data_IF_953301363561
#
_entry.id   IF_953301363561
#
_cell.length_a   1.000
_cell.length_b   1.000
_cell.length_c   1.000
_cell.angle_alpha   90.00
_cell.angle_beta   90.00
_cell.angle_gamma   90.00
#
_symmetry.space_group_name_H-M   'P 1'
#
loop_
_entity.id
_entity.type
_entity.pdbx_description
1 polymer ?
#
# COMPACT_ATOMS: atom_id res chain seq x y z
N UNK A 1 9.89 -23.98 21.06
CA UNK A 1 10.82 -24.00 19.30
C UNK A 1 11.46 -22.70 19.67
N UNK A 2 12.04 -22.29 18.34
CA UNK A 2 13.47 -21.79 17.83
C UNK A 2 12.25 -20.61 17.56
N UNK A 3 12.09 -19.30 18.08
CA UNK A 3 11.15 -17.89 17.67
C UNK A 3 11.94 -18.03 16.24
N UNK A 4 10.96 -17.46 15.66
CA UNK A 4 11.45 -17.06 13.94
C UNK A 4 12.26 -15.62 13.97
N UNK A 5 12.65 -15.76 13.11
CA UNK A 5 13.67 -14.31 13.15
C UNK A 5 12.39 -13.02 12.03
N UNK A 6 12.36 -11.88 12.31
CA UNK A 6 11.75 -11.25 11.21
C UNK A 6 12.32 -10.17 11.12
N UNK A 7 12.37 -9.85 9.53
CA UNK A 7 13.11 -8.80 9.01
C UNK A 7 12.57 -7.45 8.68
N UNK A 8 12.77 -5.97 9.63
CA UNK A 8 11.64 -5.27 9.23
C UNK A 8 12.29 -4.15 8.56
N UNK A 9 12.05 -4.11 7.01
CA UNK A 9 12.50 -3.29 5.89
C UNK A 9 11.66 -1.79 6.06
N UNK A 10 12.29 -1.03 6.88
CA UNK A 10 11.67 0.37 6.72
C UNK A 10 12.64 1.42 5.42
N UNK A 11 11.89 1.73 4.33
CA UNK A 11 11.70 2.81 3.51
C UNK A 11 11.83 4.46 3.72
N UNK A 12 13.41 4.89 3.66
CA UNK A 12 13.20 6.29 4.19
C UNK A 12 13.77 7.28 3.53
N UNK A 13 13.02 8.26 2.86
CA UNK A 13 13.66 9.34 1.96
C UNK A 13 12.53 10.61 3.26
N UNK A 14 13.67 11.60 3.10
CA UNK A 14 12.98 13.14 3.78
C UNK A 14 11.91 13.19 5.12
N UNK A 15 11.66 11.94 5.65
CA UNK A 15 10.88 11.70 6.52
C UNK A 15 11.56 12.35 8.32
N UNK A 16 12.75 13.37 7.89
CA UNK A 16 12.93 13.50 9.54
C UNK A 16 12.26 14.19 10.76
N UNK A 17 10.76 14.75 10.81
CA UNK A 17 9.90 14.84 11.54
C UNK A 17 9.26 13.49 12.13
N UNK A 18 9.12 12.30 11.50
CA UNK A 18 8.38 11.13 11.54
C UNK A 18 9.20 10.38 12.11
N UNK A 19 10.88 10.13 11.82
CA UNK A 19 11.24 8.88 11.57
C UNK A 19 11.53 8.38 12.91
N UNK A 20 11.48 9.12 14.10
CA UNK A 20 12.14 8.80 15.51
C UNK A 20 10.97 8.44 15.58
N UNK A 21 9.67 8.34 15.92
CA UNK A 21 8.26 7.83 16.40
C UNK A 21 8.52 6.41 15.37
N UNK A 22 8.43 6.44 13.81
CA UNK A 22 8.19 5.11 13.50
C UNK A 22 10.17 4.10 14.23
N UNK A 23 11.03 4.67 13.63
CA UNK A 23 12.11 3.79 14.55
C UNK A 23 11.40 3.36 15.86
N UNK A 24 10.99 4.04 17.19
CA UNK A 24 10.99 3.52 18.55
C UNK A 24 9.73 2.58 18.48
N UNK A 25 8.87 2.91 17.90
CA UNK A 25 7.92 1.99 17.61
C UNK A 25 8.29 0.51 17.02
N UNK A 26 9.12 0.54 16.30
CA UNK A 26 10.18 -0.84 16.42
C UNK A 26 10.51 -1.59 16.87
N UNK A 27 11.61 -1.01 17.40
CA UNK A 27 12.32 -0.78 18.33
C UNK A 27 11.31 -1.56 19.77
N UNK A 28 10.47 -0.82 20.54
CA UNK A 28 9.47 -1.31 21.20
C UNK A 28 8.90 -2.32 20.94
N UNK A 29 8.73 -3.24 20.25
CA UNK A 29 7.54 -4.24 19.97
C UNK A 29 7.85 -5.16 20.94
N UNK A 30 6.79 -6.21 21.03
CA UNK A 30 7.05 -7.33 21.87
C UNK A 30 7.56 -8.40 21.60
N UNK A 31 7.36 -8.44 20.21
CA UNK A 31 8.69 -9.46 19.32
C UNK A 31 9.97 -9.12 19.43
N UNK A 32 10.74 -10.34 19.74
CA UNK A 32 12.04 -9.51 20.37
C UNK A 32 13.19 -10.12 19.17
N UNK A 33 12.39 -11.65 18.45
CA UNK A 33 13.77 -11.73 17.38
C UNK A 33 13.38 -10.75 16.10
N UNK A 34 14.30 -9.80 16.04
CA UNK A 34 13.96 -8.92 14.81
C UNK A 34 15.31 -8.39 14.24
N UNK A 35 15.72 -8.16 13.26
CA UNK A 35 16.38 -7.81 12.62
C UNK A 35 15.85 -6.03 11.64
N UNK A 36 15.84 -5.13 12.04
CA UNK A 36 15.45 -3.85 11.78
C UNK A 36 16.95 -3.13 10.07
N UNK A 37 16.27 -2.95 9.21
CA UNK A 37 16.80 -2.81 7.92
C UNK A 37 16.70 -1.36 7.76
N UNK A 38 17.01 -0.08 8.13
CA UNK A 38 16.77 1.02 7.67
C UNK A 38 17.56 1.34 6.35
N UNK A 39 16.83 1.89 5.09
CA UNK A 39 17.22 1.78 3.77
C UNK A 39 16.85 3.77 3.50
N UNK A 40 17.77 4.15 3.81
CA UNK A 40 18.08 5.91 3.02
C UNK A 40 18.30 5.99 1.70
N UNK A 41 16.95 6.60 0.90
CA UNK A 41 17.34 6.55 -0.34
C UNK A 41 17.74 8.29 -0.91
N UNK A 42 19.08 8.23 -0.08
CA UNK A 42 19.76 9.82 0.02
C UNK A 42 18.94 10.74 0.15
N UNK A 43 18.51 11.04 1.40
CA UNK A 43 17.80 11.86 2.14
C UNK A 43 18.59 13.71 2.16
N UNK A 44 17.94 14.20 2.05
CA UNK A 44 18.35 15.63 2.31
C UNK A 44 18.12 16.91 3.46
N UNK A 45 17.55 15.93 4.56
CA UNK A 45 16.78 16.70 5.77
C UNK A 45 17.80 15.42 6.70
N UNK A 46 17.49 15.59 8.10
CA UNK A 46 18.06 14.70 8.70
C UNK A 46 17.93 13.52 8.94
N UNK A 47 17.35 12.81 8.35
CA UNK A 47 16.94 11.30 8.49
C UNK A 47 17.58 10.38 8.61
N UNK A 48 19.23 10.62 7.41
CA UNK A 48 20.37 9.73 7.60
C UNK A 48 20.75 10.01 8.98
N UNK A 49 21.29 10.83 9.74
CA UNK A 49 21.92 11.24 11.06
C UNK A 49 20.75 10.43 11.57
N UNK A 50 19.70 10.47 11.74
CA UNK A 50 19.04 9.66 12.63
C UNK A 50 18.99 8.43 12.55
N UNK A 51 19.17 7.75 11.36
CA UNK A 51 19.26 6.47 11.22
C UNK A 51 20.65 5.82 11.57
N UNK A 52 21.87 6.54 11.72
CA UNK A 52 22.87 5.93 12.27
C UNK A 52 22.91 6.32 13.87
N UNK A 53 22.56 7.68 14.15
CA UNK A 53 21.72 7.38 15.92
C UNK A 53 21.60 6.06 16.85
N UNK A 54 20.39 6.01 15.95
CA UNK A 54 19.88 4.17 15.92
C UNK A 54 20.45 3.36 16.19
N UNK A 55 21.25 3.16 15.09
CA UNK A 55 22.22 1.79 15.03
C UNK A 55 23.50 1.69 15.83
N UNK A 56 23.94 3.25 16.40
CA UNK A 56 25.06 3.09 17.34
C UNK A 56 24.01 2.23 18.70
N UNK A 57 22.90 2.93 18.97
CA UNK A 57 21.94 2.34 20.23
C UNK A 57 21.42 0.82 20.21
N UNK A 58 20.95 0.19 19.42
CA UNK A 58 20.30 -1.05 19.36
C UNK A 58 20.99 -1.81 18.13
N UNK A 59 21.68 -2.56 18.51
CA UNK A 59 22.87 -3.23 17.12
C UNK A 59 21.70 -4.77 16.81
N UNK A 60 20.28 -4.81 16.38
CA UNK A 60 19.61 -5.20 15.78
C UNK A 60 19.38 -4.41 14.46
N UNK A 61 19.44 -3.26 14.13
CA UNK A 61 19.67 -2.26 13.19
C UNK A 61 20.74 -2.27 12.11
N UNK A 62 20.32 -2.24 10.92
CA UNK A 62 21.38 -2.18 9.54
C UNK A 62 20.90 -0.78 8.81
N UNK A 63 21.83 0.24 8.85
CA UNK A 63 21.56 1.10 7.81
C UNK A 63 22.11 0.82 6.33
N UNK A 64 21.39 1.45 5.77
CA UNK A 64 21.95 1.32 3.99
C UNK A 64 21.76 2.68 3.64
N UNK A 65 22.74 3.73 2.94
CA UNK A 65 22.24 5.09 2.30
C UNK A 65 22.79 4.22 0.64
N UNK A 66 21.43 5.27 0.10
CA UNK A 66 21.47 4.78 -1.47
C UNK A 66 22.75 6.10 -1.50
N UNK A 67 23.76 6.49 -2.87
CA UNK A 67 24.01 7.36 -3.45
C UNK A 67 23.42 8.48 -4.48
N UNK A 68 22.32 7.94 -4.71
CA UNK A 68 21.18 8.85 -5.50
C UNK A 68 19.59 7.91 -5.04
N UNK A 69 18.53 9.10 -5.43
CA UNK A 69 17.61 8.55 -5.20
C UNK A 69 16.96 7.40 -6.18
N UNK A 70 16.79 6.42 -5.94
CA UNK A 70 16.22 5.10 -6.31
C UNK A 70 14.37 4.88 -6.35
N UNK A 71 13.62 5.57 -5.49
CA UNK A 71 12.42 5.44 -5.11
C UNK A 71 11.95 4.39 -4.12
N UNK A 72 11.14 4.24 -3.62
CA UNK A 72 10.54 2.77 -3.13
C UNK A 72 10.71 1.42 -3.78
N UNK A 73 11.08 1.60 -4.51
CA UNK A 73 11.49 0.47 -5.55
C UNK A 73 13.26 0.02 -4.91
N UNK A 74 13.43 0.77 -5.46
CA UNK A 74 14.92 0.08 -5.18
C UNK A 74 15.59 0.11 -3.63
N UNK A 75 15.00 1.09 -3.07
CA UNK A 75 14.90 0.94 -1.37
C UNK A 75 14.53 -0.70 -0.94
N UNK A 76 13.27 -0.65 -1.24
CA UNK A 76 12.92 -2.27 -0.89
C UNK A 76 13.89 -3.40 -1.26
N UNK A 77 14.01 -3.02 -2.68
CA UNK A 77 15.16 -3.77 -3.58
C UNK A 77 16.45 -4.76 -2.25
N UNK A 78 16.89 -2.94 -2.25
CA UNK A 78 18.03 -3.05 -0.67
C UNK A 78 17.70 -3.99 0.23
N UNK A 79 17.00 -3.51 1.01
CA UNK A 79 16.16 -4.38 2.44
C UNK A 79 16.12 -5.39 2.46
N UNK A 80 15.44 -6.19 1.20
CA UNK A 80 14.97 -7.84 0.47
C UNK A 80 16.41 -8.54 0.34
N UNK A 81 17.30 -7.51 -0.73
CA UNK A 81 18.71 -8.17 -0.50
C UNK A 81 19.40 -8.41 0.90
N UNK A 82 19.51 -7.87 1.74
CA UNK A 82 20.40 -7.74 3.06
C UNK A 82 19.82 -7.85 4.04
N UNK A 83 17.77 -9.05 3.97
CA UNK A 83 17.06 -9.53 5.15
C UNK A 83 17.44 -10.77 5.36
N UNK A 84 17.59 -11.35 6.66
CA UNK A 84 18.31 -12.88 6.78
C UNK A 84 17.22 -13.84 7.55
N UNK A 85 16.04 -12.87 7.75
CA UNK A 85 14.59 -13.42 9.05
C UNK A 85 13.74 -14.48 8.26
N UNK A 86 13.93 -14.89 8.86
CA UNK A 86 12.53 -16.04 7.88
C UNK A 86 11.24 -15.43 7.35
N UNK A 87 11.09 -13.98 7.57
CA UNK A 87 9.58 -13.41 7.46
C UNK A 87 10.36 -12.14 7.45
N UNK A 88 9.72 -11.35 6.18
CA UNK A 88 9.71 -9.85 6.09
C UNK A 88 8.54 -9.21 6.20
N UNK A 89 8.61 -8.01 6.91
CA UNK A 89 7.60 -6.62 7.15
C UNK A 89 7.97 -5.58 6.54
N UNK A 90 7.67 -4.74 5.96
CA UNK A 90 7.42 -3.33 5.42
C UNK A 90 6.99 -2.66 6.55
N UNK A 91 8.18 -1.07 6.22
CA UNK A 91 7.49 0.26 7.22
C UNK A 91 7.31 1.09 6.44
N UNK A 92 6.78 1.67 6.38
CA UNK A 92 6.76 3.15 5.70
C UNK A 92 7.54 4.48 6.84
N UNK A 93 8.78 4.88 6.22
CA UNK A 93 9.60 5.72 7.38
C UNK A 93 8.44 6.90 7.81
N UNK A 94 7.57 7.14 7.68
CA UNK A 94 6.33 8.21 7.97
C UNK A 94 5.20 7.53 8.72
N UNK A 95 5.47 6.53 9.27
CA UNK A 95 4.37 5.42 9.72
C UNK A 95 4.94 5.00 11.38
N UNK A 96 3.95 4.35 12.02
CA UNK A 96 4.17 3.91 12.86
C UNK A 96 3.84 2.24 13.63
N UNK A 97 3.99 1.33 14.28
CA UNK A 97 3.36 0.34 14.61
C UNK A 97 2.77 0.50 16.25
N UNK A 98 1.99 -0.18 16.44
CA UNK A 98 1.16 -0.81 17.54
C UNK A 98 2.53 -1.75 18.25
N UNK A 99 2.94 -1.38 19.88
CA UNK A 99 3.27 -2.77 20.43
C UNK A 99 3.19 -4.12 19.87
N UNK A 100 2.35 -4.57 19.24
CA UNK A 100 1.87 -6.21 19.48
C UNK A 100 1.66 -6.34 17.66
N UNK A 101 2.12 -5.54 17.09
CA UNK A 101 2.44 -5.76 15.42
C UNK A 101 2.90 -6.56 14.96
N UNK A 102 4.07 -6.76 15.17
CA UNK A 102 4.88 -8.03 14.89
C UNK A 102 4.19 -9.26 15.40
N UNK A 103 4.47 -9.60 16.60
CA UNK A 103 3.44 -10.49 16.87
C UNK A 103 2.05 -11.19 16.14
N UNK A 104 1.09 -10.30 16.28
CA UNK A 104 0.05 -10.18 15.96
C UNK A 104 -0.08 -10.82 14.31
N UNK A 105 0.64 -10.00 13.57
CA UNK A 105 1.02 -10.81 12.30
C UNK A 105 1.83 -12.53 11.97
N UNK A 106 3.17 -12.34 13.27
CA UNK A 106 3.25 -13.67 13.53
C UNK A 106 2.22 -14.79 13.43
N UNK A 107 1.60 -14.46 14.59
CA UNK A 107 -0.09 -15.11 15.11
C UNK A 107 -0.80 -15.59 14.05
N UNK A 108 -0.77 -14.22 13.28
CA UNK A 108 -1.78 -14.82 12.11
C UNK A 108 -1.09 -15.97 11.04
N UNK A 109 0.20 -15.69 10.71
CA UNK A 109 0.80 -16.69 9.62
C UNK A 109 0.97 -18.43 10.03
N UNK A 110 1.56 -18.02 11.13
CA UNK A 110 1.84 -19.70 12.42
C UNK A 110 0.43 -20.01 12.32
N UNK A 111 -0.33 -19.43 12.73
CA UNK A 111 -1.64 -20.44 12.95
C UNK A 111 -2.65 -20.51 11.65
N UNK A 112 -2.25 -20.36 10.44
CA UNK A 112 -2.89 -20.18 9.53
C UNK A 112 -1.79 -21.28 8.85
N UNK A 113 -0.71 -21.40 9.13
CA UNK A 113 0.35 -22.19 8.38
C UNK A 113 0.26 -21.53 6.47
N UNK A 114 0.56 -20.27 6.26
CA UNK A 114 0.55 -19.60 5.10
C UNK A 114 2.02 -19.27 5.05
N UNK A 115 1.68 -18.49 3.25
CA UNK A 115 2.82 -18.33 3.19
C UNK A 115 3.09 -16.77 3.33
N UNK A 116 1.94 -15.98 3.47
CA UNK A 116 1.83 -13.95 3.55
C UNK A 116 0.85 -14.24 4.32
N UNK A 117 0.85 -13.14 5.24
CA UNK A 117 -0.65 -13.05 6.10
C UNK A 117 -0.99 -11.17 5.70
N UNK A 118 -2.02 -10.69 6.03
CA UNK A 118 -2.40 -9.62 5.46
C UNK A 118 -3.73 -9.39 6.32
N UNK A 119 -3.37 -8.05 7.18
CA UNK A 119 -4.17 -7.73 8.13
C UNK A 119 -5.17 -6.37 7.26
N UNK A 120 -6.69 -6.43 7.49
CA UNK A 120 -7.79 -6.09 6.85
C UNK A 120 -7.67 -4.46 7.20
N UNK A 121 -6.99 -4.09 8.14
CA UNK A 121 -7.39 -2.99 9.09
C UNK A 121 -6.75 -1.89 9.66
N UNK A 122 -6.26 -0.95 10.07
CA UNK A 122 -5.32 -0.02 9.90
C UNK A 122 -5.75 1.08 11.28
N UNK A 123 -5.23 1.32 11.52
CA UNK A 123 -5.34 2.50 12.49
C UNK A 123 -5.01 3.65 11.30
N UNK A 124 -5.60 4.96 11.66
CA UNK A 124 -5.02 6.15 11.02
C UNK A 124 -4.97 7.75 11.49
N UNK A 125 -4.30 8.30 11.34
CA UNK A 125 -4.08 9.79 12.07
C UNK A 125 -5.85 10.30 12.32
N UNK A 126 -6.78 10.19 12.04
CA UNK A 126 -8.04 10.30 11.61
C UNK A 126 -8.41 9.70 12.39
N UNK A 127 -8.41 8.03 12.79
CA UNK A 127 -9.21 7.19 13.51
C UNK A 127 -8.24 6.12 14.46
N UNK A 128 -8.19 6.45 15.25
CA UNK A 128 -7.36 6.12 16.45
C UNK A 128 -7.77 4.72 17.36
N UNK A 129 -9.43 4.62 17.24
CA UNK A 129 -10.07 3.62 17.83
C UNK A 129 -9.42 2.35 17.62
N UNK A 130 -9.60 1.30 18.60
CA UNK A 130 -9.58 -0.04 18.24
C UNK A 130 -11.05 -0.33 17.80
N UNK A 131 -10.87 -1.47 16.90
CA UNK A 131 -12.39 -2.16 16.78
C UNK A 131 -12.96 -2.66 18.12
N UNK A 132 -13.94 -2.84 18.33
CA UNK A 132 -14.90 -3.59 19.40
C UNK A 132 -14.32 -5.05 19.48
N UNK A 133 -14.05 -5.52 18.23
CA UNK A 133 -13.98 -7.13 18.70
C UNK A 133 -12.75 -7.19 17.48
N UNK A 134 -11.73 -8.09 18.05
CA UNK A 134 -10.61 -8.51 17.24
C UNK A 134 -11.46 -9.63 16.27
N UNK A 135 -11.10 -9.50 14.88
CA UNK A 135 -11.51 -10.03 13.94
C UNK A 135 -10.81 -11.36 13.81
N UNK A 136 -11.63 -12.54 13.61
CA UNK A 136 -11.70 -13.92 13.43
C UNK A 136 -10.63 -13.66 12.57
N UNK A 137 -8.93 -14.44 12.39
CA UNK A 137 -8.61 -14.98 11.68
C UNK A 137 -8.71 -15.99 10.85
N UNK A 138 -8.66 -15.78 9.93
CA UNK A 138 -8.91 -16.85 8.66
C UNK A 138 -8.28 -17.15 7.59
N UNK A 139 -8.15 -18.07 6.70
CA UNK A 139 -7.38 -18.53 5.49
C UNK A 139 -8.19 -18.07 4.36
N UNK A 140 -7.72 -18.21 3.30
CA UNK A 140 -8.10 -17.27 1.68
C UNK A 140 -7.05 -18.02 1.09
N UNK A 141 -7.93 -18.70 0.41
CA UNK A 141 -7.21 -19.00 -1.28
C UNK A 141 -6.50 -18.10 -1.90
N UNK A 142 -5.60 -18.16 -2.51
CA UNK A 142 -5.01 -17.38 -3.56
C UNK A 142 -6.00 -16.97 -4.37
N UNK A 143 -6.60 -17.39 -4.80
CA UNK A 143 -7.95 -17.01 -5.85
C UNK A 143 -8.62 -15.81 -4.92
N UNK A 144 -9.13 -15.68 -3.85
CA UNK A 144 -9.88 -14.87 -2.79
C UNK A 144 -9.12 -13.82 -2.38
N UNK A 145 -7.84 -14.20 -2.15
CA UNK A 145 -6.81 -13.17 -2.27
C UNK A 145 -6.82 -12.32 -2.94
N UNK A 146 -6.22 -12.45 -4.07
CA UNK A 146 -5.99 -11.71 -5.25
C UNK A 146 -7.16 -11.07 -5.79
N UNK A 147 -8.45 -11.62 -5.68
CA UNK A 147 -9.67 -11.08 -6.09
C UNK A 147 -9.82 -9.91 -4.97
N UNK A 148 -9.73 -9.89 -4.00
CA UNK A 148 -10.22 -9.00 -2.86
C UNK A 148 -9.03 -7.97 -2.58
N UNK A 149 -8.01 -8.31 -3.21
CA UNK A 149 -6.48 -7.51 -3.44
C UNK A 149 -6.72 -6.35 -4.76
N UNK A 150 -6.70 -7.41 -6.06
CA UNK A 150 -7.02 -6.54 -6.90
C UNK A 150 -8.18 -5.68 -7.07
N UNK A 151 -9.50 -5.85 -6.48
CA UNK A 151 -10.85 -5.59 -6.11
C UNK A 151 -10.74 -4.09 -5.49
N UNK A 152 -9.71 -3.17 -5.18
CA UNK A 152 -9.25 -2.45 -3.79
C UNK A 152 -10.18 -2.25 -3.08
N UNK A 153 -10.09 -3.65 -2.48
CA UNK A 153 -11.00 -3.91 -0.79
C UNK A 153 -10.04 -3.41 -0.08
N UNK A 154 -8.63 -3.99 -0.16
CA UNK A 154 -7.37 -4.32 0.71
C UNK A 154 -6.65 -2.95 0.44
N UNK A 155 -5.50 -2.49 1.60
CA UNK A 155 -4.89 -1.63 1.10
C UNK A 155 -3.85 -2.19 0.32
N UNK A 156 -3.65 -1.49 -0.99
CA UNK A 156 -2.53 -2.07 -1.46
C UNK A 156 -1.25 -1.68 -1.26
N UNK A 157 -0.87 -0.95 -0.09
CA UNK A 157 0.44 -1.02 -0.33
C UNK A 157 1.15 -2.41 0.60
N UNK A 158 2.74 -2.39 0.50
CA UNK A 158 3.34 -3.50 1.15
C UNK A 158 3.03 -3.69 2.47
N UNK A 159 2.70 -2.39 3.46
CA UNK A 159 2.52 -2.50 5.18
C UNK A 159 1.69 -2.98 5.84
N UNK A 160 1.76 -3.19 6.60
CA UNK A 160 0.68 -4.33 7.31
C UNK A 160 0.20 -5.44 6.86
N UNK A 161 1.45 -5.95 6.70
CA UNK A 161 1.44 -7.78 6.10
C UNK A 161 2.76 -8.00 6.42
N UNK A 162 2.80 -9.60 6.60
CA UNK A 162 4.10 -10.55 6.76
C UNK A 162 3.90 -11.05 5.61
N UNK A 163 5.23 -11.46 5.28
CA UNK A 163 5.60 -12.56 3.71
C UNK A 163 6.94 -13.57 4.66
N UNK A 164 6.75 -14.85 4.29
CA UNK A 164 7.37 -15.74 3.80
C UNK A 164 8.59 -15.33 3.41
N UNK A 165 9.78 -15.32 3.70
CA UNK A 165 11.26 -14.92 3.02
C UNK A 165 11.10 -16.03 2.11
N UNK A 166 11.40 -17.07 2.33
CA UNK A 166 11.63 -18.23 1.40
C UNK A 166 10.53 -18.00 0.08
N UNK A 167 9.70 -18.08 0.00
CA UNK A 167 9.09 -17.84 -1.33
C UNK A 167 9.17 -16.67 -2.00
N UNK A 168 9.56 -15.55 -1.36
CA UNK A 168 9.79 -14.51 -2.21
C UNK A 168 11.33 -14.83 -2.75
N UNK A 169 12.15 -15.28 -1.95
CA UNK A 169 13.30 -15.56 -2.52
C UNK A 169 13.68 -16.67 -3.51
N UNK A 170 12.46 -17.94 -3.52
CA UNK A 170 12.46 -18.86 -4.47
C UNK A 170 12.19 -19.06 -5.81
N UNK A 171 10.70 -17.85 -6.05
CA UNK A 171 9.99 -17.28 -7.13
C UNK A 171 10.87 -15.95 -7.47
N UNK A 172 11.77 -15.31 -6.78
CA UNK A 172 12.62 -13.92 -7.17
C UNK A 172 11.92 -12.79 -7.27
N UNK A 173 10.76 -12.75 -6.61
CA UNK A 173 9.97 -11.76 -6.50
C UNK A 173 10.73 -10.45 -6.07
N UNK A 174 10.57 -9.29 -6.45
CA UNK A 174 11.05 -8.66 -6.69
C UNK A 174 10.19 -7.32 -6.71
N UNK A 175 10.74 -5.57 -6.13
CA UNK A 175 10.18 -4.76 -6.67
C UNK A 175 10.44 -4.07 -8.18
N UNK A 176 9.77 -3.71 -8.98
CA UNK A 176 9.96 -3.53 -10.43
C UNK A 176 10.37 -1.80 -9.95
N UNK A 177 11.83 -1.85 -10.43
CA UNK A 177 12.33 -0.35 -10.70
C UNK A 177 11.61 0.17 -11.84
N UNK A 178 12.03 1.65 -11.76
CA UNK A 178 11.50 2.65 -13.00
C UNK A 178 10.08 3.14 -12.92
N UNK A 179 9.00 1.94 -12.06
CA UNK A 179 7.94 2.36 -12.11
C UNK A 179 7.45 3.95 -11.31
N UNK A 180 6.41 4.57 -11.54
CA UNK A 180 6.68 5.52 -11.14
C UNK A 180 5.38 5.52 -9.89
N UNK A 181 4.96 4.47 -9.88
CA UNK A 181 4.06 4.37 -8.75
C UNK A 181 3.05 2.96 -9.39
N UNK A 182 2.66 2.13 -7.56
CA UNK A 182 1.80 0.92 -7.68
C UNK A 182 3.21 -0.14 -7.61
N UNK A 183 4.19 -0.23 -7.27
CA UNK A 183 5.32 -1.07 -7.40
C UNK A 183 4.93 -1.82 -6.37
N UNK A 184 4.36 -1.29 -4.84
CA UNK A 184 3.84 -2.24 -3.86
C UNK A 184 3.09 -2.80 -4.51
N UNK A 185 2.04 -2.50 -5.07
CA UNK A 185 0.87 -3.31 -5.96
C UNK A 185 1.22 -4.50 -6.45
N UNK A 186 2.18 -4.04 -7.43
CA UNK A 186 2.74 -5.21 -8.14
C UNK A 186 3.44 -6.27 -7.72
N UNK A 187 4.10 -6.15 -6.29
CA UNK A 187 5.11 -6.66 -5.21
C UNK A 187 3.79 -7.52 -4.66
N UNK A 188 2.90 -7.47 -3.94
CA UNK A 188 1.75 -7.85 -3.12
C UNK A 188 0.99 -9.17 -4.29
N UNK A 189 0.57 -8.09 -5.55
CA UNK A 189 0.06 -9.18 -6.55
C UNK A 189 1.32 -10.54 -6.90
N UNK A 190 2.09 -10.66 -7.10
CA UNK A 190 3.04 -11.52 -7.54
C UNK A 190 3.34 -12.66 -6.53
N UNK A 191 3.00 -12.10 -4.71
CA UNK A 191 3.27 -13.19 -4.12
C UNK A 191 2.44 -13.85 -3.63
N UNK A 192 0.75 -13.03 -4.01
CA UNK A 192 -0.48 -13.37 -3.31
C UNK A 192 -0.87 -15.04 -4.77
N UNK A 193 0.28 -14.56 -6.15
CA UNK A 193 -0.31 -15.80 -7.16
C UNK A 193 1.12 -16.79 -6.71
N UNK A 194 1.78 -16.57 -6.24
CA UNK A 194 2.86 -17.65 -5.67
C UNK A 194 2.70 -18.07 -4.56
N UNK A 195 1.84 -17.79 -3.50
CA UNK A 195 1.27 -18.51 -2.32
C UNK A 195 0.31 -19.26 -2.39
N UNK A 196 0.37 -20.57 -1.70
CA UNK A 196 -0.54 -21.53 -1.20
C UNK A 196 -1.82 -21.27 -0.76
N UNK A 197 -1.20 -20.52 0.53
CA UNK A 197 -2.37 -20.01 1.36
C UNK A 197 -2.27 -18.72 1.81
N UNK A 198 -3.17 -17.92 2.09
CA UNK A 198 -3.48 -16.38 2.50
C UNK A 198 -4.10 -16.30 3.89
N UNK A 199 -2.82 -15.64 4.81
CA UNK A 199 -3.46 -15.79 6.40
C UNK A 199 -4.66 -14.30 6.33
N UNK A 200 -5.27 -14.39 6.83
CA UNK A 200 -5.91 -12.86 7.16
C UNK A 200 -6.41 -12.46 8.52
N UNK A 201 -6.13 -11.45 8.85
CA UNK A 201 -6.69 -10.92 10.12
C UNK A 201 -7.27 -9.58 10.25
N UNK A 202 -8.05 -9.16 11.53
CA UNK A 202 -8.45 -7.72 11.23
C UNK A 202 -8.83 -7.24 12.66
N UNK A 203 -7.89 -6.72 13.28
CA UNK A 203 -6.79 -6.37 13.95
C UNK A 203 -6.05 -4.81 14.13
N UNK A 204 -6.81 -3.57 14.28
CA UNK A 204 -5.48 -2.27 13.97
C UNK A 204 -4.48 -2.66 15.15
N UNK A 205 -3.28 -2.97 14.04
CA UNK A 205 -1.93 -2.92 14.28
C UNK A 205 -1.15 -1.83 14.20
N UNK A 206 -1.19 -1.22 12.98
CA UNK A 206 -0.51 -0.68 11.89
C UNK A 206 -1.27 1.00 12.21
N UNK A 207 -0.44 2.05 12.28
CA UNK A 207 -0.91 3.58 11.97
C UNK A 207 -0.31 4.23 10.61
N UNK A 208 -1.15 4.25 9.53
CA UNK A 208 -1.03 4.45 8.42
C UNK A 208 -1.16 6.56 8.82
N UNK A 209 0.00 7.31 8.46
CA UNK A 209 -0.12 8.79 8.40
C UNK A 209 -0.73 9.31 7.19
N UNK A 210 -1.85 10.09 7.74
CA UNK A 210 -3.03 10.59 6.33
C UNK A 210 -2.34 12.59 5.90
N UNK A 211 -1.23 12.73 7.64
CA UNK A 211 -1.49 14.30 7.21
C UNK A 211 -0.13 14.42 7.19
N UNK A 212 1.05 13.75 6.11
CA UNK A 212 1.94 14.19 5.93
C UNK A 212 1.95 14.44 4.76
N UNK A 213 1.70 16.46 4.39
CA UNK A 213 1.70 16.90 2.91
C UNK A 213 2.67 16.41 1.79
N UNK A 214 3.85 15.89 2.04
CA UNK A 214 4.68 15.58 1.13
C UNK A 214 5.04 14.35 0.91
N UNK A 215 3.43 13.62 1.06
CA UNK A 215 3.28 11.89 0.49
C UNK A 215 2.24 12.36 -0.62
N UNK A 216 3.52 11.13 -1.60
CA UNK A 216 3.39 10.80 -2.95
C UNK A 216 1.57 10.65 -3.41
N UNK A 217 0.49 9.89 -2.20
CA UNK A 217 -0.86 9.97 -2.30
C UNK A 217 -1.46 11.41 -2.09
N UNK A 218 -1.24 12.46 -1.34
CA UNK A 218 -2.15 13.86 -1.25
C UNK A 218 -2.11 15.07 -2.54
N UNK A 219 -0.78 14.06 -3.47
CA UNK A 219 -0.31 15.41 -4.82
C UNK A 219 -1.37 14.92 -5.97
N UNK A 220 -2.12 15.47 -6.92
CA UNK A 220 -2.29 15.41 -8.06
C UNK A 220 -1.36 15.40 -8.90
N UNK A 221 -0.99 14.19 -9.50
CA UNK A 221 -0.31 14.04 -10.37
C UNK A 221 -0.31 13.10 -11.39
N UNK A 222 -0.45 13.39 -12.64
CA UNK A 222 -0.80 12.07 -13.79
C UNK A 222 -0.47 10.95 -13.97
N UNK A 223 1.27 11.14 -13.77
CA UNK A 223 1.79 9.75 -13.92
C UNK A 223 1.56 9.27 -12.72
N UNK A 224 0.87 9.19 -11.86
CA UNK A 224 -0.14 8.17 -10.66
C UNK A 224 -0.94 7.49 -11.31
N UNK A 225 -1.65 8.43 -12.14
CA UNK A 225 -2.26 7.15 -12.25
C UNK A 225 -2.46 6.30 -13.74
N UNK A 226 -1.58 7.36 -14.65
CA UNK A 226 -0.74 6.53 -15.81
C UNK A 226 -0.20 5.39 -15.27
N UNK A 227 0.79 5.83 -14.26
CA UNK A 227 1.50 4.48 -14.25
C UNK A 227 0.94 3.10 -13.10
N UNK A 228 -0.36 3.30 -12.41
CA UNK A 228 -1.37 2.25 -12.25
C UNK A 228 -1.98 1.44 -13.48
N UNK A 229 -2.12 2.80 -13.97
CA UNK A 229 -3.14 1.79 -15.65
C UNK A 229 -1.94 0.97 -16.20
N UNK A 230 -0.68 1.45 -16.29
CA UNK A 230 0.28 0.35 -17.03
C UNK A 230 0.46 -0.69 -16.09
N UNK A 231 0.32 -0.70 -14.79
CA UNK A 231 1.06 -1.93 -13.75
C UNK A 231 -0.17 -2.77 -13.86
N UNK A 232 -1.43 -2.34 -13.62
CA UNK A 232 -2.53 -2.88 -13.61
C UNK A 232 -2.84 -3.96 -14.95
N UNK A 233 -2.75 -3.42 -16.16
CA UNK A 233 -2.63 -4.02 -17.64
C UNK A 233 -1.57 -5.31 -17.73
N UNK A 234 -0.51 -4.73 -17.36
CA UNK A 234 0.39 -5.70 -17.26
C UNK A 234 -0.01 -6.81 -15.77
N UNK A 235 -0.43 -6.70 -14.83
CA UNK A 235 -0.61 -7.71 -13.86
C UNK A 235 -1.91 -8.51 -14.71
N UNK A 236 -2.70 -7.78 -15.28
CA UNK A 236 -3.87 -8.89 -16.13
C UNK A 236 -2.98 -9.44 -17.06
N UNK A 237 -1.88 -8.93 -17.76
CA UNK A 237 -1.03 -9.99 -18.61
C UNK A 237 -0.75 -11.19 -17.99
N UNK A 238 -0.19 -10.96 -17.07
CA UNK A 238 0.87 -11.54 -15.95
C UNK A 238 -0.19 -13.05 -14.98
N UNK A 239 -1.39 -12.73 -15.21
CA UNK A 239 -1.89 -13.22 -14.53
C UNK A 239 -2.07 -14.94 -14.60
N UNK A 240 -1.65 -15.67 -13.36
CA UNK A 240 -1.61 -17.22 -13.56
C UNK A 240 -2.79 -17.95 -13.23
N UNK A 241 -3.62 -16.96 -12.07
CA UNK A 241 -4.81 -17.15 -11.63
C UNK A 241 -6.15 -16.76 -12.28
N UNK A 242 -6.61 -17.39 -13.26
CA UNK A 242 -7.34 -16.97 -14.27
C UNK A 242 -9.04 -17.41 -14.21
N UNK A 243 -9.49 -16.81 -12.93
CA UNK A 243 -10.46 -17.71 -12.81
C UNK A 243 -11.70 -16.14 -13.32
N UNK A 244 -12.83 -16.21 -13.36
CA UNK A 244 -13.71 -15.51 -13.49
C UNK A 244 -13.83 -14.55 -12.40
N UNK A 245 -14.01 -14.62 -10.99
CA UNK A 245 -13.53 -13.97 -10.05
C UNK A 245 -12.23 -12.75 -9.87
N UNK A 246 -11.59 -13.45 -10.65
CA UNK A 246 -10.29 -12.56 -10.48
C UNK A 246 -10.35 -11.75 -11.89
N UNK A 247 -10.70 -12.06 -12.73
CA UNK A 247 -11.14 -11.39 -13.70
C UNK A 247 -11.97 -10.72 -14.18
N UNK A 248 -13.03 -10.77 -13.77
CA UNK A 248 -13.52 -9.42 -12.92
C UNK A 248 -13.09 -8.23 -12.16
N UNK A 249 -12.60 -8.82 -11.54
CA UNK A 249 -11.90 -8.16 -10.18
C UNK A 249 -10.82 -7.10 -10.54
N UNK A 250 -9.77 -7.77 -11.65
CA UNK A 250 -9.03 -7.10 -12.49
C UNK A 250 -9.22 -6.05 -13.56
N UNK A 251 -10.64 -6.28 -14.23
CA UNK A 251 -11.58 -5.47 -15.22
C UNK A 251 -11.40 -4.08 -14.39
N UNK A 252 -12.70 -4.48 -13.31
CA UNK A 252 -13.05 -3.24 -11.70
C UNK A 252 -11.60 -2.34 -12.04
N UNK A 253 -10.26 -2.83 -11.49
CA UNK A 253 -9.28 -2.11 -11.11
C UNK A 253 -8.89 -1.27 -12.38
N UNK A 254 -8.87 -1.89 -13.84
CA UNK A 254 -8.33 -0.93 -14.75
C UNK A 254 -9.47 0.05 -14.75
N UNK A 255 -10.87 -0.53 -14.87
CA UNK A 255 -11.92 0.73 -14.75
C UNK A 255 -11.36 1.76 -13.75
N UNK A 256 -11.49 1.34 -13.09
CA UNK A 256 -11.02 2.34 -11.51
C UNK A 256 -10.21 3.15 -12.02
N UNK A 257 -8.93 2.81 -12.24
CA UNK A 257 -7.82 3.70 -12.40
C UNK A 257 -7.83 4.34 -13.64
N UNK A 258 -8.85 4.21 -14.85
CA UNK A 258 -9.14 4.85 -15.82
C UNK A 258 -9.79 6.19 -15.47
N UNK A 259 -11.20 5.86 -14.82
CA UNK A 259 -11.94 6.66 -13.87
C UNK A 259 -10.93 7.77 -13.09
N UNK A 260 -9.69 6.99 -12.19
CA UNK A 260 -8.56 8.01 -11.56
C UNK A 260 -7.94 9.00 -12.53
N UNK A 261 -8.10 8.48 -13.85
CA UNK A 261 -6.87 9.50 -14.51
C UNK A 261 -7.68 10.35 -15.14
N UNK A 262 -9.30 10.15 -15.30
CA UNK A 262 -10.06 11.47 -16.03
C UNK A 262 -9.97 12.27 -14.63
N UNK A 263 -10.07 12.23 -13.17
CA UNK A 263 -9.92 12.82 -12.27
C UNK A 263 -8.87 13.88 -12.50
N UNK A 264 -7.48 13.15 -11.79
CA UNK A 264 -6.37 13.56 -12.53
C UNK A 264 -6.04 14.56 -13.61
N UNK A 265 -6.45 14.62 -14.35
CA UNK A 265 -6.68 15.15 -15.54
C UNK A 265 -7.38 16.91 -15.59
N UNK A 266 -8.67 16.69 -14.85
CA UNK A 266 -9.46 17.43 -14.81
C UNK A 266 -8.93 18.62 -13.73
N UNK A 267 -8.18 17.80 -12.53
CA UNK A 267 -7.92 18.16 -11.00
C UNK A 267 -6.94 19.37 -11.76
N UNK A 268 -5.66 19.00 -12.74
CA UNK A 268 -4.83 19.58 -13.06
C UNK A 268 -5.13 20.96 -14.36
N UNK A 269 -6.14 21.10 -14.60
CA UNK A 269 -6.17 21.84 -15.58
C UNK A 269 -5.86 21.11 -17.04
N UNK A 270 -5.57 19.72 -17.18
CA UNK A 270 -4.45 19.39 -18.42
C UNK A 270 -5.56 18.74 -19.45
N UNK A 271 -7.10 18.92 -19.66
CA UNK A 271 -7.48 18.22 -21.02
C UNK A 271 -7.01 18.23 -22.32
N UNK A 272 -6.75 19.69 -22.59
CA UNK A 272 -6.25 19.79 -23.73
C UNK A 272 -4.72 19.39 -24.41
N UNK A 273 -4.19 19.51 -22.87
CA UNK A 273 -2.58 19.01 -23.35
C UNK A 273 -2.55 17.23 -23.47
N UNK A 274 -4.10 16.75 -22.43
CA UNK A 274 -3.46 15.27 -22.50
C UNK A 274 -4.76 15.23 -23.31
N UNK A 275 -5.51 15.45 -23.73
CA UNK A 275 -6.68 15.25 -24.98
C UNK A 275 -6.54 13.76 -25.07
N UNK A 276 -6.19 12.85 -26.04
CA UNK A 276 -5.72 11.53 -26.34
C UNK A 276 -5.71 10.81 -24.82
N UNK A 277 -5.00 10.90 -23.66
CA UNK A 277 -5.36 10.21 -22.94
C UNK A 277 -6.79 10.28 -22.18
N UNK A 278 -7.19 11.62 -21.81
CA UNK A 278 -8.27 11.89 -21.58
C UNK A 278 -9.70 11.53 -22.32
N UNK A 279 -9.48 11.65 -24.02
CA UNK A 279 -10.70 11.04 -24.33
C UNK A 279 -10.63 9.35 -24.33
N UNK A 280 -9.66 8.71 -24.29
CA UNK A 280 -9.52 7.05 -24.64
C UNK A 280 -10.23 6.80 -22.96
N UNK A 281 -9.31 7.90 -21.96
CA UNK A 281 -10.13 6.93 -20.29
C UNK A 281 -11.79 7.34 -20.01
N UNK A 282 -11.95 8.35 -20.74
CA UNK A 282 -13.90 8.69 -21.01
C UNK A 282 -14.68 7.54 -21.95
N UNK A 283 -13.62 7.29 -23.18
CA UNK A 283 -14.81 6.11 -23.89
C UNK A 283 -14.13 4.68 -23.48
N UNK A 284 -13.09 4.60 -22.43
CA UNK A 284 -13.18 3.02 -21.52
C UNK A 284 -13.86 2.67 -20.55
N UNK A 285 -14.41 3.69 -19.83
CA UNK A 285 -14.83 4.17 -18.99
C UNK A 285 -16.04 3.64 -19.16
N UNK A 286 -16.73 4.45 -20.50
CA UNK A 286 -17.99 4.67 -20.52
C UNK A 286 -18.42 3.07 -21.19
N UNK A 287 -17.81 2.18 -22.27
CA UNK A 287 -17.24 1.54 -22.86
C UNK A 287 -18.23 0.06 -21.51
N UNK A 288 -16.83 0.11 -20.66
CA UNK A 288 -16.97 -0.88 -19.60
C UNK A 288 -17.91 -0.70 -18.41
N UNK A 289 -18.23 0.02 -18.13
CA UNK A 289 -19.23 0.41 -16.88
C UNK A 289 -20.19 -0.72 -16.46
N UNK A 290 -21.17 -1.04 -17.82
CA UNK A 290 -21.99 -2.57 -17.20
C UNK A 290 -21.71 -3.59 -16.66
N UNK A 291 -20.57 -3.80 -17.42
CA UNK A 291 -20.11 -5.37 -16.53
C UNK A 291 -19.86 -4.84 -15.54
N UNK A 292 -18.82 -3.72 -14.86
CA UNK A 292 -18.48 -3.22 -13.68
C UNK A 292 -19.59 -3.15 -12.57
N UNK A 293 -20.77 -2.90 -13.11
CA UNK A 293 -21.61 -2.68 -12.43
C UNK A 293 -22.45 -4.06 -11.98
N UNK A 294 -22.99 -5.16 -12.85
CA UNK A 294 -23.07 -5.87 -13.09
C UNK A 294 -22.77 -7.06 -11.63
N UNK A 295 -20.92 -7.14 -11.58
CA UNK A 295 -20.19 -7.57 -10.38
C UNK A 295 -20.36 -7.21 -9.48
N UNK A 296 -20.51 -5.66 -9.09
CA UNK A 296 -20.43 -4.83 -7.61
C UNK A 296 -21.59 -5.89 -7.12
N UNK A 297 -21.44 -6.07 -5.79
CA UNK A 297 -22.40 -6.69 -4.59
C UNK A 297 -22.93 -5.37 -4.12
N UNK A 298 -22.55 -4.08 -3.93
CA UNK A 298 -22.81 -3.43 -2.80
C UNK A 298 -23.88 -2.35 -3.69
N UNK A 299 -24.91 -1.93 -3.08
CA UNK A 299 -25.97 -1.30 -3.91
C UNK A 299 -25.94 -0.05 -4.18
N UNK A 300 -25.25 0.84 -2.62
CA UNK A 300 -24.78 2.18 -2.60
C UNK A 300 -23.44 2.24 -3.90
N UNK A 301 -22.56 1.38 -4.03
CA UNK A 301 -21.32 1.29 -5.08
C UNK A 301 -22.09 0.97 -6.61
N UNK A 302 -23.15 0.38 -6.77
CA UNK A 302 -23.64 -0.14 -8.02
C UNK A 302 -23.93 1.16 -8.67
N UNK A 303 -24.70 2.23 -7.86
CA UNK A 303 -25.08 3.23 -8.41
C UNK A 303 -23.88 4.17 -8.74
N UNK A 304 -23.12 4.17 -7.86
CA UNK A 304 -22.23 5.17 -8.28
C UNK A 304 -21.06 5.05 -9.56
N UNK A 305 -21.09 3.64 -9.43
CA UNK A 305 -20.32 3.17 -11.05
C UNK A 305 -21.15 3.38 -12.03
N UNK A 306 -22.49 3.03 -11.98
CA UNK A 306 -23.28 3.54 -13.15
C UNK A 306 -23.34 5.00 -13.64
N UNK A 307 -23.54 5.97 -12.38
CA UNK A 307 -23.09 7.07 -12.82
C UNK A 307 -21.99 7.28 -13.48
N UNK A 308 -20.90 6.87 -12.72
CA UNK A 308 -19.66 7.05 -12.75
C UNK A 308 -19.44 6.76 -14.62
N UNK A 309 -19.90 5.51 -14.81
CA UNK A 309 -20.09 5.24 -16.18
C UNK A 309 -20.81 5.85 -17.15
N UNK A 310 -22.01 6.37 -16.47
CA UNK A 310 -22.83 7.00 -18.06
C UNK A 310 -21.93 8.66 -18.08
N UNK A 311 -22.19 9.41 -16.65
CA UNK A 311 -21.34 10.95 -16.79
C UNK A 311 -19.78 10.98 -16.16
N UNK A 312 -18.81 10.24 -16.94
CA UNK A 312 -17.51 10.38 -15.95
C UNK A 312 -17.03 11.32 -15.99
N UNK A 313 -17.28 12.41 -16.71
CA UNK A 313 -16.42 14.04 -16.22
C UNK A 313 -17.31 14.46 -15.14
N UNK A 314 -18.36 14.70 -15.39
CA UNK A 314 -19.48 15.17 -14.05
C UNK A 314 -19.36 14.35 -12.88
N UNK A 315 -19.16 13.19 -12.43
CA UNK A 315 -19.09 12.39 -11.37
C UNK A 315 -17.06 12.77 -10.55
N UNK A 316 -16.42 12.68 -12.09
CA UNK A 316 -14.85 13.16 -11.69
C UNK A 316 -14.68 14.15 -11.34
N UNK A 317 -15.52 15.15 -11.77
CA UNK A 317 -15.66 16.74 -10.95
C UNK A 317 -16.08 16.71 -9.48
N UNK A 318 -17.34 16.31 -8.92
CA UNK A 318 -17.95 16.00 -8.31
C UNK A 318 -17.00 15.38 -7.11
N UNK A 319 -16.30 13.95 -7.59
CA UNK A 319 -15.20 13.87 -6.78
C UNK A 319 -14.65 14.25 -6.23
N UNK A 320 -13.53 15.13 -7.11
CA UNK A 320 -12.85 16.19 -6.88
C UNK A 320 -12.88 16.90 -5.82
N UNK A 321 -14.21 17.95 -5.90
CA UNK A 321 -14.59 18.88 -4.81
C UNK A 321 -14.65 17.96 -3.52
N UNK A 322 -15.08 16.85 -3.53
CA UNK A 322 -15.49 16.49 -2.08
C UNK A 322 -13.98 16.24 -1.70
N UNK A 323 -13.50 15.68 -2.40
CA UNK A 323 -11.99 15.45 -2.13
C UNK A 323 -11.41 16.54 -1.45
N UNK A 324 -11.11 18.00 -2.25
CA UNK A 324 -10.60 19.21 -2.06
C UNK A 324 -11.54 19.50 -0.96
N UNK A 325 -12.77 19.28 -0.51
CA UNK A 325 -13.50 19.85 1.06
C UNK A 325 -13.06 19.19 1.93
N UNK A 326 -12.95 17.37 2.00
CA UNK A 326 -11.98 16.91 3.10
C UNK A 326 -10.94 17.40 3.75
N UNK A 327 -10.14 17.61 2.33
CA UNK A 327 -8.99 17.96 2.60
C UNK A 327 -8.57 19.46 3.36
N UNK A 328 -9.38 20.03 3.28
CA UNK A 328 -9.44 21.08 3.27
C UNK A 328 -10.07 21.35 5.46
N UNK A 329 -10.72 20.51 5.47
CA UNK A 329 -11.33 19.90 6.72
C UNK A 329 -10.58 19.76 7.61
N UNK A 330 -9.50 18.51 7.10
CA UNK A 330 -8.54 17.88 7.88
C UNK A 330 -7.00 19.12 8.11
N UNK A 331 -7.07 19.86 7.13
CA UNK A 331 -6.13 20.55 7.16
C UNK A 331 -6.23 21.83 8.48
N UNK A 332 -7.49 21.98 8.80
CA UNK A 332 -8.24 22.86 10.01
C UNK A 332 -7.95 22.51 11.20
N UNK A 333 -8.35 21.09 11.30
CA UNK A 333 -8.29 20.15 12.29
C UNK A 333 -7.10 19.65 12.99
N UNK A 334 -6.16 19.64 12.25
CA UNK A 334 -4.69 19.87 12.57
C UNK A 334 -3.88 21.40 12.96
N UNK A 335 -4.85 22.53 12.07
CA UNK A 335 -4.47 23.52 12.87
C UNK A 335 -4.93 23.96 14.71
N UNK A 336 -5.84 23.48 14.65
CA UNK A 336 -6.06 23.74 16.17
C UNK A 336 -5.69 22.97 17.03
N UNK A 337 -5.18 21.09 17.07
CA UNK A 337 -4.82 20.46 17.43
C UNK A 337 -2.78 20.72 18.12
N UNK A 338 -2.53 21.88 16.80
CA UNK A 338 -1.17 22.81 16.98
C UNK A 338 -0.96 23.83 18.21
N UNK A 339 -2.29 24.65 18.46
CA UNK A 339 -2.70 25.62 19.47
C UNK A 339 -2.86 25.18 20.94
N UNK A 340 -2.95 23.96 21.17
CA UNK A 340 -3.26 23.14 22.16
C UNK A 340 -1.47 23.03 22.67
#
# INVERSE_FOLDING_TARGET
MKSRKVSIIVAIFNVEKYLVKCIESIISQDYKNLEIILVDDNSTDKSSDICEKYAQKDSRIKVFHHKKNTRQAGVRNTGLKHSTGDYIVFVDGDDWLAADCISYLIKIIELTDSDMAINLVNFTTRDLKQLKHDGKIEVWTPEKALAEFVYPHLAVGVWNKIYRRELIEKNNIRFVEGLFTAEGDRFVFDVIQKSSKVGVGCRKVYYYRLNNTQSATTKYDVRQSQGAIEVVNKQKEDLIIKTPMVLNAINQHIWLNYFWNIRQIIALGKQDKLKDSYQYSISYVKKNYRAVVKDEKRRTKKIKYFLSGKFPVIMARLKNMQMNFKLKIDLMRFRSERND
#
